data_IF_518726120020
#
_entry.id   IF_518726120020
#
_cell.length_a   1.000
_cell.length_b   1.000
_cell.length_c   1.000
_cell.angle_alpha   90.00
_cell.angle_beta   90.00
_cell.angle_gamma   90.00
#
_symmetry.space_group_name_H-M   'P 1'
#
loop_
_entity.id
_entity.type
_entity.pdbx_description
1 polymer ?
#
# COMPACT_ATOMS: atom_id res chain seq x y z
N UNK A 1 16.46 9.38 -23.05
CA UNK A 1 16.44 9.11 -21.70
C UNK A 1 17.20 9.05 -20.58
N UNK A 2 17.36 7.68 -20.35
CA UNK A 2 18.17 7.39 -19.63
C UNK A 2 19.98 7.66 -19.30
N UNK A 3 20.62 8.01 -20.65
CA UNK A 3 22.03 8.81 -20.40
C UNK A 3 21.50 10.01 -20.51
N UNK A 4 20.17 11.00 -20.53
CA UNK A 4 20.08 12.27 -20.06
C UNK A 4 20.10 12.37 -18.85
N UNK A 5 19.47 11.72 -18.06
CA UNK A 5 19.58 11.72 -16.65
C UNK A 5 20.70 11.09 -16.12
N UNK A 6 21.35 10.61 -16.59
CA UNK A 6 23.36 10.06 -16.09
C UNK A 6 23.98 11.72 -16.63
N UNK A 7 23.94 12.15 -17.30
CA UNK A 7 24.61 13.36 -17.90
C UNK A 7 24.31 14.84 -17.07
N UNK A 8 22.58 15.14 -17.13
CA UNK A 8 22.54 16.04 -16.39
C UNK A 8 22.52 15.94 -14.64
N UNK A 9 22.90 14.20 -13.83
CA UNK A 9 23.63 14.20 -12.59
C UNK A 9 25.10 14.42 -12.53
N UNK A 10 25.39 14.25 -13.61
CA UNK A 10 26.68 14.92 -13.89
C UNK A 10 27.26 16.29 -13.39
N UNK A 11 26.36 17.10 -14.59
CA UNK A 11 26.51 18.58 -14.25
C UNK A 11 25.99 19.22 -13.58
N UNK A 12 25.27 18.66 -12.61
CA UNK A 12 24.35 19.33 -11.36
C UNK A 12 25.21 18.85 -9.98
N UNK A 13 25.48 17.62 -10.46
CA UNK A 13 26.22 16.40 -8.95
C UNK A 13 25.28 16.23 -7.84
N UNK A 14 23.87 16.49 -8.29
CA UNK A 14 22.58 15.71 -7.78
C UNK A 14 22.48 14.24 -7.80
N UNK A 15 22.02 13.79 -7.43
CA UNK A 15 21.49 12.44 -7.53
C UNK A 15 20.61 12.12 -9.04
N UNK A 16 21.15 10.98 -9.19
CA UNK A 16 20.62 10.92 -10.79
C UNK A 16 18.81 10.53 -10.96
N UNK A 17 18.01 11.27 -11.48
CA UNK A 17 16.87 10.74 -11.48
C UNK A 17 16.22 9.16 -12.02
N UNK A 18 15.55 8.70 -11.21
CA UNK A 18 15.24 7.20 -11.45
C UNK A 18 13.71 7.38 -12.91
N UNK A 19 13.73 5.86 -13.85
CA UNK A 19 13.40 5.89 -14.88
C UNK A 19 13.60 4.87 -14.56
N UNK A 20 12.02 4.51 -14.70
CA UNK A 20 10.77 3.29 -14.55
C UNK A 20 9.76 3.21 -15.42
N UNK A 21 8.99 2.23 -15.67
CA UNK A 21 8.30 1.52 -16.32
C UNK A 21 6.80 1.25 -15.79
N UNK A 22 5.47 1.27 -16.21
CA UNK A 22 4.12 0.26 -16.05
C UNK A 22 4.76 -0.43 -17.19
N UNK A 23 4.82 -1.87 -17.02
CA UNK A 23 4.69 -3.27 -17.83
C UNK A 23 3.73 -4.20 -17.98
N UNK A 24 3.11 -4.51 -19.06
CA UNK A 24 2.13 -5.21 -19.10
C UNK A 24 2.50 -6.97 -18.24
N UNK A 25 1.99 -7.49 -18.41
CA UNK A 25 1.73 -8.89 -17.56
C UNK A 25 1.53 -10.11 -18.73
N UNK A 26 0.68 -9.54 -19.65
CA UNK A 26 -0.46 -10.67 -20.62
C UNK A 26 0.95 -10.78 -21.84
N UNK A 27 0.76 -12.09 -22.35
CA UNK A 27 1.96 -12.88 -23.46
C UNK A 27 1.97 -12.04 -24.80
N UNK A 28 0.49 -11.66 -25.21
CA UNK A 28 -0.05 -11.39 -26.04
C UNK A 28 0.87 -9.49 -26.21
N UNK A 29 -0.07 -8.99 -25.11
CA UNK A 29 0.85 -7.31 -25.31
C UNK A 29 2.53 -7.32 -24.83
N UNK A 30 2.97 -8.35 -24.15
CA UNK A 30 4.22 -8.58 -24.13
C UNK A 30 5.06 -8.36 -25.59
N UNK A 31 4.55 -9.63 -26.40
CA UNK A 31 4.97 -9.97 -27.65
C UNK A 31 5.07 -8.79 -28.71
N UNK A 32 3.67 -7.72 -28.52
CA UNK A 32 3.32 -6.70 -29.48
C UNK A 32 4.33 -5.61 -29.02
N UNK A 33 4.60 -5.52 -27.95
CA UNK A 33 4.89 -4.27 -27.66
C UNK A 33 6.37 -4.00 -27.45
N UNK A 34 6.97 -4.82 -26.64
CA UNK A 34 8.05 -4.51 -25.70
C UNK A 34 9.11 -5.14 -26.54
N UNK A 35 10.78 -4.77 -26.69
CA UNK A 35 11.84 -4.93 -26.89
C UNK A 35 12.50 -5.45 -25.35
N UNK A 36 12.01 -6.26 -24.49
CA UNK A 36 12.05 -6.34 -22.86
C UNK A 36 13.47 -6.24 -22.74
N UNK A 37 14.77 -6.76 -23.41
CA UNK A 37 16.42 -6.49 -23.05
C UNK A 37 16.65 -5.28 -23.21
N UNK A 38 16.18 -4.06 -24.16
CA UNK A 38 16.18 -2.66 -24.58
C UNK A 38 15.92 -2.21 -23.09
N UNK A 39 14.57 -2.40 -22.87
CA UNK A 39 14.16 -1.81 -22.04
C UNK A 39 14.77 -1.92 -20.63
N UNK A 40 15.00 -2.91 -20.24
CA UNK A 40 15.35 -3.81 -19.11
C UNK A 40 16.52 -3.19 -18.69
N UNK A 41 17.69 -2.41 -19.89
CA UNK A 41 19.10 -1.99 -19.67
C UNK A 41 18.85 -0.78 -19.11
N UNK A 42 18.07 0.19 -20.26
CA UNK A 42 17.56 1.22 -19.91
C UNK A 42 16.68 1.68 -18.34
N UNK A 43 15.96 1.24 -18.04
CA UNK A 43 14.85 0.92 -17.25
C UNK A 43 15.82 1.13 -15.15
N UNK A 44 15.63 1.35 -14.31
CA UNK A 44 16.32 2.20 -12.96
C UNK A 44 15.52 0.16 -12.74
N UNK A 45 13.94 0.02 -12.44
CA UNK A 45 13.25 -1.16 -12.31
C UNK A 45 11.64 -0.97 -12.99
N UNK A 46 11.03 -2.08 -13.58
CA UNK A 46 10.15 -2.24 -14.09
C UNK A 46 8.84 -2.35 -12.89
N UNK A 47 7.62 -1.84 -13.29
CA UNK A 47 6.29 -2.14 -12.24
C UNK A 47 6.11 -2.94 -12.76
N UNK A 48 6.08 -4.67 -13.24
CA UNK A 48 5.16 -5.68 -13.58
C UNK A 48 3.59 -5.25 -13.42
N UNK A 49 2.24 -5.13 -14.11
CA UNK A 49 1.44 -4.95 -13.96
C UNK A 49 0.39 -6.15 -13.57
N UNK A 50 0.74 -7.32 -12.67
CA UNK A 50 0.51 -8.39 -12.41
C UNK A 50 -1.14 -8.44 -12.06
N UNK A 51 -1.99 -8.29 -12.83
CA UNK A 51 -3.55 -8.16 -12.19
C UNK A 51 -4.26 -7.89 -13.67
N UNK A 52 -5.10 -7.89 -13.79
CA UNK A 52 -6.04 -7.60 -15.00
C UNK A 52 -5.88 -8.87 -15.68
N UNK A 53 -5.97 -9.79 -15.70
CA UNK A 53 -5.28 -11.23 -16.33
C UNK A 53 -6.86 -11.66 -17.01
N UNK A 54 -8.12 -11.60 -15.95
CA UNK A 54 -8.86 -11.61 -16.57
C UNK A 54 -10.24 -10.90 -15.88
N UNK A 55 -11.27 -10.51 -16.50
CA UNK A 55 -12.44 -9.39 -16.48
C UNK A 55 -13.67 -9.19 -17.48
N UNK A 56 -14.81 -8.56 -16.95
CA UNK A 56 -16.09 -8.07 -18.11
C UNK A 56 -15.73 -8.39 -19.49
N UNK A 57 -14.47 -8.43 -19.90
CA UNK A 57 -14.19 -8.61 -21.52
C UNK A 57 -14.37 -9.80 -21.89
N UNK A 58 -14.19 -10.65 -20.54
CA UNK A 58 -14.61 -12.44 -20.99
C UNK A 58 -15.96 -12.78 -20.81
N UNK A 59 -16.10 -13.79 -21.36
CA UNK A 59 -17.46 -14.29 -21.12
C UNK A 59 -17.96 -15.65 -19.88
N UNK A 60 -16.52 -15.74 -19.61
CA UNK A 60 -16.23 -16.80 -18.71
C UNK A 60 -16.08 -15.84 -17.18
N UNK A 61 -16.15 -16.62 -15.49
CA UNK A 61 -15.57 -15.34 -14.89
C UNK A 61 -13.96 -16.13 -14.49
N UNK A 62 -13.11 -14.88 -14.13
CA UNK A 62 -11.93 -15.11 -13.76
C UNK A 62 -11.14 -14.50 -12.95
N UNK A 63 -10.29 -15.07 -12.41
CA UNK A 63 -9.89 -13.99 -11.43
C UNK A 63 -9.20 -12.99 -11.75
N UNK A 64 -8.78 -11.86 -11.47
CA UNK A 64 -8.11 -10.27 -11.78
C UNK A 64 -6.43 -11.12 -11.42
N UNK A 65 -6.13 -11.45 -10.96
CA UNK A 65 -4.44 -11.74 -10.74
C UNK A 65 -4.12 -12.93 -9.96
N UNK A 66 -4.43 -13.82 -10.51
CA UNK A 66 -4.02 -15.27 -10.09
C UNK A 66 -2.86 -15.89 -9.98
N UNK A 67 -2.26 -16.13 -8.79
CA UNK A 67 -0.84 -16.73 -8.71
C UNK A 67 -0.10 -17.87 -10.03
N UNK A 68 -1.34 -18.39 -9.87
CA UNK A 68 -0.60 -19.80 -10.92
C UNK A 68 -1.68 -20.04 -11.53
N UNK A 69 -1.67 -20.42 -12.75
CA UNK A 69 -2.60 -21.24 -13.42
C UNK A 69 -3.54 -22.18 -13.04
N UNK A 70 -4.54 -22.54 -13.19
CA UNK A 70 -5.20 -23.81 -12.71
C UNK A 70 -4.76 -25.25 -13.93
N UNK A 71 -5.19 -26.30 -13.67
CA UNK A 71 -4.97 -27.67 -14.42
C UNK A 71 -6.25 -27.43 -15.53
N UNK A 72 -7.10 -26.74 -15.09
CA UNK A 72 -8.45 -26.59 -16.15
C UNK A 72 -8.05 -25.60 -16.94
N UNK A 73 -7.08 -24.51 -16.59
CA UNK A 73 -6.85 -23.25 -18.12
C UNK A 73 -6.51 -24.26 -19.00
N UNK A 74 -6.99 -23.26 -19.90
CA UNK A 74 -6.68 -23.92 -21.32
C UNK A 74 -6.56 -22.79 -22.57
N UNK A 75 -5.95 -22.77 -23.69
CA UNK A 75 -5.90 -21.76 -24.65
C UNK A 75 -4.58 -20.43 -23.96
N UNK A 76 -5.17 -19.70 -24.09
CA UNK A 76 -4.34 -18.09 -23.35
C UNK A 76 -4.15 -18.16 -22.45
N UNK A 77 -5.34 -18.67 -21.14
CA UNK A 77 -5.81 -18.86 -20.00
C UNK A 77 -4.57 -19.22 -19.14
N UNK A 78 -3.59 -20.01 -19.68
CA UNK A 78 -2.59 -20.99 -19.67
C UNK A 78 -1.54 -20.15 -18.97
N UNK A 79 -1.50 -18.76 -19.86
CA UNK A 79 -0.23 -17.95 -19.58
C UNK A 79 -0.83 -16.29 -18.52
N UNK A 80 -2.10 -16.76 -18.25
CA UNK A 80 -2.58 -15.58 -17.38
C UNK A 80 -2.61 -15.78 -16.02
N UNK A 81 -1.28 -15.33 -15.68
CA UNK A 81 -1.18 -15.80 -13.79
C UNK A 81 0.60 -15.13 -13.90
N UNK A 82 0.28 -14.47 -12.57
CA UNK A 82 1.38 -13.85 -12.06
C UNK A 82 3.03 -14.98 -12.44
N UNK A 83 2.94 -16.34 -12.21
CA UNK A 83 4.04 -17.31 -11.87
C UNK A 83 4.30 -16.77 -13.58
N UNK A 84 3.76 -17.25 -14.83
CA UNK A 84 4.08 -16.81 -15.86
C UNK A 84 4.31 -15.63 -16.59
N UNK A 85 3.47 -14.52 -16.06
CA UNK A 85 4.15 -13.25 -16.04
C UNK A 85 5.74 -13.26 -15.45
N UNK A 86 6.14 -13.33 -14.73
CA UNK A 86 7.36 -13.05 -13.92
C UNK A 86 8.30 -13.91 -14.98
N UNK A 87 8.17 -15.16 -14.71
CA UNK A 87 9.19 -15.82 -15.33
C UNK A 87 9.46 -15.58 -16.94
N UNK A 88 8.33 -14.75 -17.79
CA UNK A 88 8.92 -14.42 -18.84
C UNK A 88 9.40 -13.55 -19.01
N UNK A 89 9.03 -12.28 -18.39
CA UNK A 89 10.14 -11.17 -18.37
C UNK A 89 11.50 -11.15 -17.54
N UNK A 90 11.72 -12.22 -17.04
CA UNK A 90 13.01 -13.22 -16.59
C UNK A 90 13.83 -13.53 -17.43
N UNK A 91 12.83 -14.73 -18.11
CA UNK A 91 13.52 -15.44 -19.40
C UNK A 91 13.67 -14.54 -20.74
N UNK A 92 13.43 -13.32 -20.76
CA UNK A 92 13.97 -12.10 -21.76
C UNK A 92 15.09 -11.79 -21.19
N UNK A 93 15.59 -11.57 -20.32
CA UNK A 93 16.85 -11.01 -19.74
C UNK A 93 16.49 -9.76 -18.88
N UNK A 94 15.51 -9.79 -18.08
CA UNK A 94 14.94 -8.73 -17.17
C UNK A 94 15.66 -9.41 -15.97
N UNK A 95 16.41 -8.83 -14.83
CA UNK A 95 16.96 -9.45 -13.66
C UNK A 95 16.21 -9.07 -12.86
N UNK A 96 16.04 -9.95 -11.75
CA UNK A 96 14.97 -10.45 -10.90
C UNK A 96 14.57 -9.64 -10.04
N UNK A 97 15.34 -8.42 -9.51
CA UNK A 97 15.70 -7.31 -8.72
C UNK A 97 15.47 -6.20 -9.36
N UNK A 98 14.79 -6.52 -10.49
CA UNK A 98 14.89 -5.09 -11.39
C UNK A 98 12.79 -4.72 -11.29
N UNK A 99 12.69 -6.40 -11.24
CA UNK A 99 10.97 -6.60 -11.45
C UNK A 99 10.56 -6.56 -9.61
N UNK A 100 9.65 -5.43 -10.50
CA UNK A 100 8.83 -4.60 -9.01
C UNK A 100 7.18 -5.12 -9.32
N UNK A 101 6.77 -6.31 -8.71
CA UNK A 101 5.67 -7.07 -8.84
C UNK A 101 4.09 -6.43 -8.60
N UNK A 102 3.33 -6.08 -9.57
CA UNK A 102 2.33 -5.43 -9.16
C UNK A 102 1.09 -6.13 -8.15
N UNK A 103 0.57 -5.45 -7.41
CA UNK A 103 -0.45 -5.86 -6.47
C UNK A 103 -1.93 -4.72 -6.36
N UNK A 104 -3.02 -5.58 -7.14
CA UNK A 104 -3.95 -4.88 -6.94
C UNK A 104 -4.88 -4.96 -5.75
N UNK A 105 -5.30 -3.89 -5.19
CA UNK A 105 -6.42 -3.53 -4.09
C UNK A 105 -7.83 -3.12 -4.93
N UNK A 106 -8.17 -3.68 -6.05
CA UNK A 106 -9.11 -3.64 -6.47
C UNK A 106 -9.73 -5.42 -6.81
N UNK A 107 -10.72 -5.37 -7.02
CA UNK A 107 -11.35 -6.89 -8.21
C UNK A 107 -11.83 -6.71 -9.48
N UNK A 108 -12.03 -7.04 -10.08
CA UNK A 108 -12.83 -7.59 -11.67
C UNK A 108 -14.09 -8.32 -10.75
N UNK A 109 -15.27 -7.74 -11.37
CA UNK A 109 -16.36 -8.30 -11.35
C UNK A 109 -17.18 -8.39 -12.31
N UNK A 110 -18.41 -9.44 -12.42
CA UNK A 110 -19.26 -10.17 -13.19
C UNK A 110 -20.66 -10.63 -13.26
N UNK A 111 -21.68 -10.60 -13.93
CA UNK A 111 -23.15 -10.96 -13.77
C UNK A 111 -22.56 -12.15 -14.43
N UNK A 112 -23.27 -13.63 -13.54
CA UNK A 112 -23.19 -14.59 -13.78
C UNK A 112 -24.26 -14.85 -14.84
N UNK A 113 -24.51 -15.58 -15.33
CA UNK A 113 -25.90 -16.09 -16.40
C UNK A 113 -25.79 -17.62 -16.18
N UNK A 114 -25.68 -17.93 -15.15
CA UNK A 114 -26.48 -19.15 -14.62
C UNK A 114 -26.04 -19.59 -13.06
N UNK A 115 -26.87 -20.21 -12.31
CA UNK A 115 -26.32 -20.58 -10.75
C UNK A 115 -25.19 -21.08 -10.56
N UNK A 116 -24.22 -21.46 -11.24
CA UNK A 116 -22.64 -21.85 -11.30
C UNK A 116 -21.94 -20.52 -10.56
N UNK A 117 -21.45 -20.70 -10.20
CA UNK A 117 -20.16 -19.54 -9.13
C UNK A 117 -19.02 -20.24 -8.92
N UNK A 118 -18.69 -21.23 -9.59
CA UNK A 118 -17.21 -21.46 -9.67
C UNK A 118 -16.62 -20.44 -10.77
N UNK A 119 -14.82 -20.26 -10.65
CA UNK A 119 -14.42 -19.81 -11.52
C UNK A 119 -14.49 -20.68 -13.26
N UNK A 120 -15.00 -19.64 -14.46
CA UNK A 120 -14.83 -20.61 -15.24
C UNK A 120 -16.36 -20.34 -15.81
N UNK A 121 -17.19 -20.07 -14.44
CA UNK A 121 -18.62 -20.02 -14.64
C UNK A 121 -19.07 -18.97 -15.86
N UNK A 122 -19.97 -19.17 -16.52
CA UNK A 122 -20.57 -18.42 -17.73
C UNK A 122 -20.87 -17.11 -17.04
N UNK A 123 -20.63 -15.96 -18.17
CA UNK A 123 -21.22 -14.60 -17.30
C UNK A 123 -21.52 -13.75 -18.53
N UNK A 124 -22.72 -12.98 -18.31
CA UNK A 124 -23.32 -12.02 -19.68
C UNK A 124 -22.32 -11.03 -19.69
N UNK A 125 -21.73 -10.29 -18.64
CA UNK A 125 -21.13 -8.71 -19.16
C UNK A 125 -20.47 -8.50 -17.12
N UNK A 126 -19.90 -7.03 -17.16
CA UNK A 126 -19.44 -6.61 -15.56
C UNK A 126 -20.68 -7.18 -14.77
N UNK A 127 -20.11 -7.16 -13.64
CA UNK A 127 -20.44 -6.87 -12.13
C UNK A 127 -21.18 -5.99 -12.33
N UNK A 128 -22.06 -5.13 -11.78
CA UNK A 128 -22.89 -3.75 -11.02
C UNK A 128 -21.98 -2.73 -10.75
N UNK A 129 -22.05 -1.71 -10.58
CA UNK A 129 -21.03 -0.68 -10.15
C UNK A 129 -20.96 -0.50 -9.19
N UNK A 130 -19.65 -0.42 -8.57
CA UNK A 130 -19.95 -0.06 -6.70
C UNK A 130 -20.12 1.03 -6.65
N UNK A 131 -20.62 1.09 -5.72
CA UNK A 131 -21.11 2.31 -4.85
C UNK A 131 -20.21 3.68 -5.58
N UNK A 132 -18.87 3.69 -5.46
CA UNK A 132 -18.00 5.05 -4.82
C UNK A 132 -17.31 5.01 -6.52
N UNK A 133 -17.06 3.71 -6.68
CA UNK A 133 -15.91 3.84 -7.61
C UNK A 133 -16.78 3.92 -9.11
N UNK A 134 -17.73 3.70 -9.03
CA UNK A 134 -18.57 3.69 -10.13
C UNK A 134 -18.61 3.39 -11.63
N UNK A 135 -17.70 2.15 -11.26
CA UNK A 135 -17.38 1.56 -12.64
C UNK A 135 -18.19 -0.09 -12.70
N UNK A 136 -18.79 -0.30 -13.72
CA UNK A 136 -19.27 -1.87 -13.99
C UNK A 136 -18.30 -2.27 -13.85
N UNK A 137 -17.98 -4.17 -13.57
CA UNK A 137 -16.82 -5.01 -13.60
C UNK A 137 -15.73 -4.26 -12.65
N UNK A 138 -15.52 -3.10 -12.40
CA UNK A 138 -14.56 -3.04 -11.09
C UNK A 138 -14.90 -3.20 -9.54
N UNK A 139 -14.39 -3.27 -8.71
CA UNK A 139 -14.76 -2.88 -7.13
C UNK A 139 -13.47 -2.39 -6.63
N UNK A 140 -13.41 -1.30 -5.89
CA UNK A 140 -12.24 -1.52 -4.76
C UNK A 140 -12.35 -2.23 -4.02
N UNK A 141 -11.29 -2.48 -2.89
CA UNK A 141 -11.04 -3.59 -1.68
C UNK A 141 -12.35 -2.84 -0.51
N UNK A 142 -12.20 -1.61 -0.52
CA UNK A 142 -13.34 -1.41 0.49
C UNK A 142 -14.73 -1.21 0.03
N UNK A 143 -14.81 -1.46 -1.32
CA UNK A 143 -16.35 -1.33 -2.03
C UNK A 143 -17.11 -3.52 -1.68
N UNK A 144 -15.49 -4.03 -2.04
CA UNK A 144 -15.57 -5.61 -1.75
C UNK A 144 -15.77 -5.89 -0.11
N UNK A 145 -15.11 -5.02 0.49
CA UNK A 145 -15.62 -5.90 1.96
C UNK A 145 -16.96 -5.45 2.33
N UNK A 146 -17.87 -4.35 1.76
CA UNK A 146 -19.15 -4.17 1.80
C UNK A 146 -19.96 -5.38 1.55
N UNK A 147 -19.46 -5.87 -0.33
CA UNK A 147 -20.49 -6.78 -0.73
C UNK A 147 -20.17 -8.24 0.23
N UNK A 148 -19.12 -8.47 0.60
CA UNK A 148 -18.62 -9.66 1.22
C UNK A 148 -19.89 -9.80 2.79
N UNK A 149 -20.96 -8.22 3.08
CA UNK A 149 -21.83 -8.59 4.02
C UNK A 149 -22.85 -9.34 3.59
N UNK A 150 -23.11 -11.05 4.05
CA UNK A 150 -24.22 -11.55 3.21
C UNK A 150 -23.54 -12.42 1.47
N UNK A 151 -22.08 -12.24 1.35
CA UNK A 151 -22.09 -13.05 0.31
C UNK A 151 -20.78 -14.29 0.62
N UNK A 152 -21.07 -15.29 -0.42
CA UNK A 152 -20.03 -16.37 0.08
C UNK A 152 -18.85 -16.09 -0.43
N UNK A 153 -17.38 -16.25 0.02
CA UNK A 153 -16.65 -16.27 -0.25
C UNK A 153 -15.74 -17.70 -0.27
N UNK A 154 -14.72 -18.33 -1.41
CA UNK A 154 -14.20 -19.22 -1.77
C UNK A 154 -12.88 -18.66 -1.98
N UNK A 155 -12.10 -19.77 -1.56
CA UNK A 155 -10.45 -19.84 -2.66
C UNK A 155 -10.06 -20.74 -3.60
N UNK A 156 -9.99 -19.98 -4.40
CA UNK A 156 -9.30 -20.96 -5.77
C UNK A 156 -7.89 -21.77 -5.47
N UNK A 157 -7.74 -22.82 -5.07
CA UNK A 157 -6.53 -23.02 -4.00
C UNK A 157 -5.55 -23.45 -4.91
N UNK A 158 -5.83 -24.04 -6.38
CA UNK A 158 -4.33 -23.72 -7.13
C UNK A 158 -3.89 -22.19 -7.38
N UNK A 159 -5.05 -21.14 -7.73
CA UNK A 159 -4.46 -20.32 -7.97
C UNK A 159 -3.53 -18.70 -7.01
N UNK A 160 -4.38 -19.32 -5.48
CA UNK A 160 -3.51 -19.06 -4.06
C UNK A 160 -4.57 -17.48 -4.31
N UNK A 161 -5.84 -17.69 -4.32
CA UNK A 161 -6.70 -15.85 -4.38
C UNK A 161 -7.77 -16.19 -3.67
N UNK A 162 -8.71 -15.41 -3.41
CA UNK A 162 -10.04 -15.14 -2.97
C UNK A 162 -11.10 -15.23 -4.36
N UNK A 163 -12.40 -15.33 -4.20
CA UNK A 163 -13.47 -15.01 -4.88
C UNK A 163 -14.66 -14.78 -3.89
N UNK A 164 -15.62 -13.98 -4.27
CA UNK A 164 -16.53 -13.68 -3.42
C UNK A 164 -18.09 -14.11 -4.51
N UNK A 165 -19.54 -14.42 -4.44
CA UNK A 165 -20.14 -14.13 -4.70
C UNK A 165 -21.39 -14.36 -3.99
N UNK A 166 -22.15 -13.20 -4.60
CA UNK A 166 -24.19 -13.19 -3.84
C UNK A 166 -24.81 -13.42 -5.14
N UNK A 167 -26.34 -13.68 -5.35
CA UNK A 167 -27.03 -13.80 -5.89
C UNK A 167 -26.25 -14.49 -7.74
N UNK A 168 -26.48 -13.27 -8.65
CA UNK A 168 -25.62 -13.12 -10.04
C UNK A 168 -24.54 -12.08 -9.61
N UNK A 169 -24.18 -12.06 -8.42
CA UNK A 169 -22.75 -10.99 -8.82
C UNK A 169 -21.65 -11.71 -8.17
N UNK A 170 -20.55 -12.22 -8.81
CA UNK A 170 -19.12 -12.26 -8.61
C UNK A 170 -17.96 -11.39 -8.71
N UNK A 171 -17.00 -11.26 -8.04
CA UNK A 171 -15.85 -10.52 -7.58
C UNK A 171 -14.44 -11.63 -7.02
N UNK A 172 -13.23 -11.46 -8.20
CA UNK A 172 -12.14 -12.07 -7.88
C UNK A 172 -11.23 -10.94 -7.54
N UNK A 173 -10.97 -11.41 -6.37
CA UNK A 173 -9.98 -10.11 -5.70
C UNK A 173 -9.10 -10.18 -5.22
N UNK A 174 -7.68 -9.81 -4.27
CA UNK A 174 -7.05 -9.80 -3.42
C UNK A 174 -7.29 -9.49 -1.72
N UNK A 175 -6.82 -10.22 -0.92
CA UNK A 175 -6.90 -10.01 0.53
C UNK A 175 -5.37 -10.39 0.78
N UNK A 176 -5.27 -10.26 2.58
CA UNK A 176 -4.58 -9.87 3.56
C UNK A 176 -3.42 -11.29 2.97
N UNK A 177 -4.39 -12.45 2.98
CA UNK A 177 -3.50 -13.80 3.38
C UNK A 177 -3.44 -14.11 1.60
N UNK A 178 -3.97 -13.56 0.36
CA UNK A 178 -3.62 -13.81 -0.75
C UNK A 178 -2.18 -12.71 -1.29
N UNK A 179 -1.98 -11.93 -0.45
CA UNK A 179 -0.73 -10.99 -0.65
C UNK A 179 -0.05 -11.33 0.37
N UNK A 180 0.07 -11.88 1.61
CA UNK A 180 1.16 -12.77 2.42
C UNK A 180 1.83 -14.02 1.38
N UNK A 181 0.77 -14.63 0.59
CA UNK A 181 1.18 -15.90 -0.17
C UNK A 181 1.87 -15.15 -1.26
N UNK A 182 1.83 -14.08 -1.62
CA UNK A 182 2.56 -13.24 -3.57
C UNK A 182 3.59 -12.61 -3.10
N UNK A 183 3.84 -12.29 -1.25
CA UNK A 183 5.01 -11.73 -1.07
C UNK A 183 6.29 -12.68 -0.97
N UNK A 184 5.58 -13.68 -0.07
CA UNK A 184 6.46 -15.05 -0.17
C UNK A 184 6.52 -15.96 -1.69
N UNK A 185 5.89 -15.76 -2.89
CA UNK A 185 6.54 -16.09 -3.98
C UNK A 185 7.56 -14.95 -4.13
N UNK A 186 7.04 -13.86 -4.07
CA UNK A 186 8.53 -12.79 -4.36
C UNK A 186 9.40 -12.49 -4.40
N UNK A 187 9.57 -13.20 -2.62
CA UNK A 187 10.95 -13.48 -1.86
C UNK A 187 11.74 -14.50 -2.80
N UNK A 188 11.16 -15.85 -2.57
CA UNK A 188 11.41 -17.15 -3.09
C UNK A 188 11.53 -17.04 -4.72
N UNK A 189 11.85 -15.69 -5.72
CA UNK A 189 11.96 -15.71 -6.85
C UNK A 189 12.86 -14.71 -6.88
N UNK A 190 13.12 -13.79 -5.78
CA UNK A 190 13.94 -12.73 -5.50
C UNK A 190 13.75 -11.60 -6.82
N UNK A 191 12.54 -11.20 -6.72
CA UNK A 191 12.33 -10.35 -6.97
C UNK A 191 12.36 -8.85 -6.42
N UNK A 192 12.34 -7.71 -7.18
CA UNK A 192 12.89 -6.12 -6.33
C UNK A 192 11.98 -5.47 -5.28
N UNK A 193 10.93 -6.19 -5.12
CA UNK A 193 9.95 -5.18 -4.82
C UNK A 193 8.32 -5.98 -5.29
N UNK A 194 7.15 -5.24 -4.48
CA UNK A 194 6.29 -4.95 -5.15
C UNK A 194 5.52 -3.14 -5.13
N UNK A 195 4.85 -3.52 -6.07
CA UNK A 195 4.17 -2.14 -6.67
C UNK A 195 2.63 -2.48 -6.27
N UNK A 196 1.69 -1.07 -5.84
CA UNK A 196 0.82 -1.14 -5.79
C UNK A 196 -0.35 -0.51 -6.66
N UNK A 197 -1.00 -0.63 -7.06
CA UNK A 197 -2.39 -0.33 -8.11
C UNK A 197 -3.16 -0.55 -7.17
N UNK A 198 -3.70 0.74 -6.18
CA UNK A 198 -3.81 1.84 -5.84
C UNK A 198 -3.67 2.01 -4.31
N UNK A 199 -3.05 2.94 -4.03
CA UNK A 199 -3.53 3.14 -2.63
C UNK A 199 -4.33 3.98 -2.27
N UNK A 200 -5.39 4.65 -3.07
CA UNK A 200 -6.56 5.02 -2.76
C UNK A 200 -8.22 4.24 -2.88
N UNK A 201 -7.45 2.60 -3.48
CA UNK A 201 -8.50 1.37 -3.39
C UNK A 201 -8.35 0.22 -1.89
N UNK A 202 -7.23 0.54 -1.72
CA UNK A 202 -7.26 -0.17 -0.42
C UNK A 202 -8.45 0.67 0.79
N UNK A 203 -8.63 -0.32 1.86
CA UNK A 203 -9.72 0.50 2.87
C UNK A 203 -8.73 1.24 3.78
N UNK A 204 -8.16 2.73 3.02
CA UNK A 204 -7.34 3.69 3.61
C UNK A 204 -7.71 4.48 5.00
N UNK A 205 -9.14 4.08 5.45
CA UNK A 205 -9.08 4.88 6.90
C UNK A 205 -10.08 3.73 7.35
N UNK A 206 -10.26 2.51 7.55
CA UNK A 206 -10.86 1.74 8.03
C UNK A 206 -12.27 1.66 8.67
N UNK A 207 -13.02 2.27 7.19
CA UNK A 207 -14.23 2.33 6.95
C UNK A 207 -15.12 1.64 6.54
N UNK A 208 -14.54 0.52 6.23
CA UNK A 208 -15.68 -0.46 5.77
C UNK A 208 -15.04 -2.00 5.82
N UNK A 209 -13.96 -2.11 6.20
CA UNK A 209 -13.48 -3.56 6.32
C UNK A 209 -13.09 -4.05 7.89
N UNK A 210 -13.46 -2.85 8.60
CA UNK A 210 -12.92 -3.38 9.86
C UNK A 210 -11.43 -3.65 10.59
N UNK A 211 -10.78 -4.00 9.92
CA UNK A 211 -9.24 -4.82 9.69
C UNK A 211 -8.22 -3.61 9.60
N UNK A 212 -7.99 -2.71 10.06
CA UNK A 212 -7.64 -1.34 10.25
C UNK A 212 -6.86 -0.78 9.00
N UNK A 213 -6.55 0.52 9.07
CA UNK A 213 -6.07 1.59 7.62
C UNK A 213 -4.94 0.81 6.98
N UNK A 214 -5.29 0.78 5.82
CA UNK A 214 -4.59 0.45 4.69
C UNK A 214 -4.25 -0.92 4.93
N UNK A 215 -5.41 -1.77 5.29
CA UNK A 215 -5.10 -3.61 5.35
C UNK A 215 -4.17 -4.13 4.11
N UNK A 216 -4.48 -4.02 3.19
CA UNK A 216 -3.93 -4.67 2.20
C UNK A 216 -2.05 -4.36 2.28
N UNK A 217 -2.04 -2.89 1.98
CA UNK A 217 -0.56 -1.88 2.09
C UNK A 217 0.27 -2.44 3.38
N UNK A 218 -0.35 -2.37 4.45
CA UNK A 218 -0.06 -2.47 5.69
C UNK A 218 0.82 -4.14 5.92
N UNK A 219 -0.61 -5.69 5.27
CA UNK A 219 0.26 -6.21 5.18
C UNK A 219 1.40 -6.74 4.01
N UNK A 220 1.35 -5.97 2.85
CA UNK A 220 2.17 -5.71 2.01
C UNK A 220 3.90 -5.12 2.20
N UNK A 221 3.31 -4.09 3.42
CA UNK A 221 4.88 -3.74 3.59
C UNK A 221 5.39 -4.48 5.48
N UNK A 222 4.59 -4.93 6.45
CA UNK A 222 5.34 -6.02 7.34
C UNK A 222 5.70 -7.13 6.76
N UNK A 223 5.17 -8.11 5.49
CA UNK A 223 5.34 -9.03 4.86
C UNK A 223 6.71 -9.05 3.63
N UNK A 224 6.86 -7.82 3.14
CA UNK A 224 8.09 -7.56 2.77
C UNK A 224 9.57 -7.13 3.61
N UNK A 225 8.98 -6.76 4.50
CA UNK A 225 10.49 -6.55 5.74
C UNK A 225 10.95 -7.97 5.89
N UNK A 226 12.01 -7.77 6.19
CA UNK A 226 12.86 -8.66 6.38
C UNK A 226 13.00 -8.68 7.95
N UNK A 227 12.60 -9.84 8.64
CA UNK A 227 11.80 -10.45 9.73
C UNK A 227 12.97 -9.90 10.83
N UNK A 228 12.64 -8.25 11.47
CA UNK A 228 12.89 -8.58 12.71
C UNK A 228 12.01 -9.11 13.77
N UNK A 229 12.80 -10.77 13.64
CA UNK A 229 12.46 -10.77 14.69
C UNK A 229 12.86 -10.32 15.81
N UNK A 230 11.96 -9.91 16.84
CA UNK A 230 11.84 -9.54 17.88
C UNK A 230 12.68 -10.65 18.75
N UNK A 231 13.94 -9.82 18.61
CA UNK A 231 14.89 -10.89 19.59
C UNK A 231 14.05 -10.98 21.22
N UNK A 232 13.19 -11.97 21.11
CA UNK A 232 12.77 -12.36 21.99
C UNK A 232 13.66 -12.09 23.37
N UNK A 233 13.41 -11.32 24.80
CA UNK A 233 14.14 -11.29 25.68
C UNK A 233 14.39 -12.83 26.17
N UNK A 234 15.91 -13.22 25.62
CA UNK A 234 16.84 -14.80 26.55
C UNK A 234 16.15 -14.62 28.05
N UNK A 235 15.69 -15.56 28.37
CA UNK A 235 15.05 -15.38 29.63
C UNK A 235 16.68 -15.21 30.52
N UNK A 236 16.33 -13.83 31.06
CA UNK A 236 17.37 -13.65 32.52
C UNK A 236 17.33 -15.14 33.52
N UNK A 237 18.02 -15.64 33.57
CA UNK A 237 18.08 -16.82 34.95
C UNK A 237 18.21 -15.74 35.84
N UNK A 238 17.05 -15.93 36.52
CA UNK A 238 16.72 -14.83 38.01
C UNK A 238 17.65 -15.38 38.84
N UNK A 239 18.71 -14.82 39.52
CA UNK A 239 19.60 -15.02 40.15
C UNK A 239 18.78 -14.01 41.43
N UNK A 240 18.45 -14.93 42.54
CA UNK A 240 17.15 -14.18 43.51
C UNK A 240 18.19 -13.57 44.47
N UNK A 241 18.17 -11.99 44.89
CA UNK A 241 19.06 -10.78 46.41
C UNK A 241 17.94 -10.41 46.40
N UNK A 242 17.45 -10.65 47.33
CA UNK A 242 16.50 -10.39 48.55
C UNK A 242 17.32 -9.01 49.20
N UNK A 243 16.84 -7.93 49.13
CA UNK A 243 16.60 -6.85 50.27
C UNK A 243 15.18 -5.79 50.50
N UNK A 244 14.71 -6.13 52.02
CA UNK A 244 13.63 -5.76 52.15
C UNK A 244 13.97 -3.87 52.39
N UNK A 245 13.25 -3.58 52.38
CA UNK A 245 12.44 -1.85 53.05
C UNK A 245 11.59 -1.61 52.53
N UNK A 246 11.11 -0.94 53.89
CA UNK A 246 9.15 -0.79 54.38
C UNK A 246 8.43 0.59 53.88
N UNK A 247 7.10 0.54 53.68
CA UNK A 247 6.57 1.35 53.03
C UNK A 247 6.78 2.52 53.67
N UNK A 248 6.39 4.03 53.63
CA UNK A 248 5.88 5.08 54.09
C UNK A 248 4.82 5.83 53.48
N UNK A 249 3.60 5.35 54.01
CA UNK A 249 2.24 6.31 53.22
C UNK A 249 2.63 7.73 54.30
N UNK A 250 2.15 9.20 53.27
CA UNK A 250 1.78 10.17 53.60
C UNK A 250 0.33 10.78 52.39
N UNK A 251 -0.53 11.05 53.65
CA UNK A 251 -1.38 11.21 52.73
C UNK A 251 -1.88 12.86 52.28
N UNK A 252 -2.40 13.22 51.17
CA UNK A 252 -3.45 14.44 51.06
C UNK A 252 -2.68 15.90 51.01
N UNK A 253 -2.81 16.54 50.33
CA UNK A 253 -3.58 17.91 50.13
C UNK A 253 -3.41 18.53 48.99
N UNK A 254 -5.59 18.90 48.83
CA UNK A 254 -5.96 19.80 47.58
C UNK A 254 -5.39 21.05 47.93
N UNK A 255 -4.92 21.56 46.46
CA UNK A 255 -4.35 23.12 46.14
C UNK A 255 -5.18 23.58 45.23
N UNK A 256 -6.00 24.65 45.87
CA UNK A 256 -6.71 25.30 44.82
C UNK A 256 -5.66 26.38 44.15
N UNK A 257 -5.20 26.65 43.23
CA UNK A 257 -4.37 27.99 42.37
C UNK A 257 -5.23 28.43 40.89
N UNK A 258 -5.87 29.31 40.76
CA UNK A 258 -5.60 30.14 39.87
C UNK A 258 -5.29 30.14 38.76
N UNK A 259 -6.17 30.66 37.67
CA UNK A 259 -6.30 30.64 36.19
C UNK A 259 -4.67 31.23 35.35
N UNK A 260 -3.69 30.65 34.85
CA UNK A 260 -2.93 31.20 34.38
C UNK A 260 -3.25 32.12 33.57
N UNK A 261 -3.27 33.78 33.43
CA UNK A 261 -3.15 34.65 32.45
C UNK A 261 -2.76 34.53 31.29
N UNK A 262 -2.85 34.63 30.22
CA UNK A 262 -2.58 34.50 28.46
C UNK A 262 -1.14 35.33 28.44
N UNK A 263 0.11 34.93 27.64
CA UNK A 263 1.46 35.44 27.93
C UNK A 263 1.40 36.06 26.57
N UNK A 264 1.31 37.49 26.66
CA UNK A 264 1.17 38.44 25.46
C UNK A 264 2.61 37.55 24.17
N UNK A 265 1.81 37.74 23.46
CA UNK A 265 2.67 37.65 21.59
C UNK A 265 4.22 38.19 21.54
N UNK A 266 5.28 37.32 21.71
CA UNK A 266 6.78 37.95 21.63
C UNK A 266 6.93 38.52 19.92
N UNK A 267 6.53 39.15 19.42
CA UNK A 267 6.86 39.13 17.77
C UNK A 267 8.48 39.42 17.57
N UNK A 268 9.23 38.17 17.99
CA UNK A 268 10.73 38.15 16.86
C UNK A 268 10.55 37.86 15.35
N UNK A 269 10.56 38.95 15.04
CA UNK A 269 10.98 39.15 13.40
C UNK A 269 12.28 38.82 13.15
N UNK A 270 12.22 37.18 13.00
CA UNK A 270 14.05 36.97 11.91
C UNK A 270 13.17 36.49 10.64
N UNK A 271 13.65 37.12 9.74
CA UNK A 271 13.02 36.72 8.77
C UNK A 271 13.36 35.44 7.82
N UNK A 272 12.78 34.62 8.52
CA UNK A 272 12.69 33.13 7.93
C UNK A 272 12.19 32.83 6.76
N UNK A 273 12.78 32.61 5.68
CA UNK A 273 12.21 32.70 4.18
C UNK A 273 11.54 31.12 3.75
N UNK A 274 10.79 30.71 4.84
CA UNK A 274 10.54 29.23 5.08
C UNK A 274 8.77 29.11 3.93
N UNK A 275 8.22 30.53 4.43
CA UNK A 275 6.97 30.25 3.51
C UNK A 275 6.77 31.09 2.24
N UNK A 276 7.73 31.27 1.78
CA UNK A 276 7.92 32.06 0.62
C UNK A 276 7.75 31.62 -1.07
N UNK A 277 7.52 30.48 -0.94
CA UNK A 277 7.05 29.35 -1.33
C UNK A 277 6.25 28.40 -1.44
N UNK A 278 5.30 28.55 -0.35
CA UNK A 278 4.67 27.61 0.77
C UNK A 278 3.39 28.12 0.18
N UNK A 279 2.37 27.49 0.29
CA UNK A 279 0.77 27.83 0.81
C UNK A 279 0.58 28.24 1.97
N UNK A 280 -0.53 29.19 1.87
CA UNK A 280 -0.81 29.34 3.41
C UNK A 280 -1.21 28.12 4.33
N UNK A 281 -0.63 28.11 5.32
CA UNK A 281 -1.35 26.86 6.37
C UNK A 281 -0.02 26.42 7.53
N UNK A 282 0.18 25.29 8.01
CA UNK A 282 0.55 24.81 9.41
C UNK A 282 1.81 23.97 8.88
N UNK A 283 3.17 24.30 9.25
CA UNK A 283 4.01 23.17 8.52
C UNK A 283 4.95 23.23 10.00
N UNK A 284 5.59 21.68 9.96
CA UNK A 284 6.44 21.64 11.28
C UNK A 284 7.63 22.62 10.84
N UNK A 285 8.62 22.50 12.21
CA UNK A 285 9.54 23.10 12.47
C UNK A 285 10.57 21.74 12.32
N UNK A 286 11.86 22.18 11.17
CA UNK A 286 12.94 21.04 10.87
C UNK A 286 13.79 20.99 12.57
N UNK A 287 13.85 19.49 12.80
CA UNK A 287 14.77 19.64 14.22
C UNK A 287 13.43 20.47 15.44
N UNK A 288 12.48 20.58 15.47
CA UNK A 288 12.26 20.99 16.66
C UNK A 288 10.97 21.05 16.41
N UNK A 289 10.12 19.84 17.30
CA UNK A 289 8.96 19.26 17.64
C UNK A 289 8.01 20.20 18.76
N UNK A 290 8.55 20.72 19.10
CA UNK A 290 7.56 21.88 20.18
C UNK A 290 7.51 22.82 19.52
N UNK A 291 7.62 23.16 18.07
CA UNK A 291 7.72 24.44 17.23
C UNK A 291 6.90 24.05 15.80
N UNK A 292 6.44 25.71 15.11
CA UNK A 292 5.79 25.12 14.25
C UNK A 292 5.58 26.17 13.45
N UNK A 293 5.41 26.52 12.42
CA UNK A 293 5.63 27.57 11.13
C UNK A 293 3.99 27.53 10.93
N UNK A 294 3.52 28.93 10.49
CA UNK A 294 2.36 29.16 10.28
C UNK A 294 2.98 29.75 8.89
N UNK A 295 2.50 29.47 7.87
CA UNK A 295 2.43 30.73 6.52
C UNK A 295 0.91 31.52 6.30
N UNK A 296 1.26 32.50 6.38
CA UNK A 296 0.58 33.90 5.82
C UNK A 296 0.87 34.82 4.94
N UNK A 297 0.50 34.50 3.89
CA UNK A 297 0.65 35.24 3.05
C UNK A 297 2.37 35.52 2.29
N UNK A 298 2.76 34.82 2.22
CA UNK A 298 4.51 33.93 1.97
C UNK A 298 5.05 34.68 3.10
N UNK A 299 4.52 34.76 4.29
CA UNK A 299 5.26 35.27 5.61
C UNK A 299 5.60 34.29 6.48
N UNK A 300 6.46 33.88 7.26
CA UNK A 300 6.62 32.89 7.94
C UNK A 300 6.32 33.38 9.45
N UNK A 301 5.79 32.91 10.01
CA UNK A 301 5.26 33.07 11.89
C UNK A 301 5.46 31.63 12.52
N UNK A 302 6.62 31.75 13.40
CA UNK A 302 7.40 30.21 14.25
C UNK A 302 6.51 30.46 15.86
N UNK A 303 5.73 29.63 16.09
CA UNK A 303 4.84 29.36 17.19
C UNK A 303 5.38 28.19 17.85
N UNK A 304 5.00 28.04 19.24
CA UNK A 304 5.20 27.05 20.03
C UNK A 304 4.09 26.60 20.52
N UNK A 305 4.28 24.91 20.62
CA UNK A 305 3.50 24.42 20.94
C UNK A 305 2.59 24.49 23.12
N UNK A 306 1.50 24.49 23.19
CA UNK A 306 1.43 24.55 24.79
C UNK A 306 2.88 23.38 25.66
N UNK A 307 3.33 23.74 26.33
CA UNK A 307 4.18 22.99 26.89
C UNK A 307 4.16 21.36 27.44
N UNK A 308 4.99 20.82 26.94
CA UNK A 308 4.65 19.04 26.90
C UNK A 308 4.25 18.38 25.30
N UNK A 309 3.42 19.26 24.82
CA UNK A 309 3.24 19.18 23.87
C UNK A 309 4.16 19.06 22.46
N UNK A 310 4.35 17.96 21.58
CA UNK A 310 4.40 18.02 19.94
C UNK A 310 3.79 18.47 18.62
N UNK A 311 4.35 19.57 17.71
CA UNK A 311 3.50 19.56 16.66
C UNK A 311 2.94 17.81 15.61
N UNK A 312 1.56 18.13 15.90
CA UNK A 312 1.30 16.74 15.02
C UNK A 312 0.96 17.35 13.59
N UNK A 313 1.65 16.72 12.60
CA UNK A 313 1.66 17.48 11.21
C UNK A 313 0.73 16.78 10.41
N UNK A 314 -0.27 15.43 10.81
CA UNK A 314 -1.20 14.73 10.37
C UNK A 314 -2.72 15.43 10.95
N UNK A 315 -2.86 16.04 12.09
CA UNK A 315 -3.83 16.91 12.74
C UNK A 315 -3.44 18.46 12.29
N UNK A 316 -2.40 18.73 12.09
CA UNK A 316 -2.38 20.33 11.60
C UNK A 316 -2.26 21.14 13.51
N UNK A 317 -1.58 20.25 14.31
CA UNK A 317 -2.17 20.57 15.80
C UNK A 317 -0.85 20.44 16.62
N UNK A 318 -1.53 20.72 18.30
CA UNK A 318 -0.47 20.06 19.59
C UNK A 318 -0.87 18.85 20.07
N UNK A 319 -0.01 17.53 19.38
CA UNK A 319 -0.51 16.59 20.11
C UNK A 319 0.59 16.52 21.84
N UNK A 320 0.22 15.32 22.11
CA UNK A 320 1.19 14.73 23.17
C UNK A 320 1.90 13.56 22.18
N UNK A 321 3.76 13.80 22.69
CA UNK A 321 4.37 13.27 22.41
C UNK A 321 4.19 11.38 21.77
#
# INVERSE_FOLDING_TARGET
MAEEFKEEAKRTGKERLLLTAAVAAGKANIDGAYEIENISKALDFINLMTYDFHGSWEKITGHISPLYKRKTDTGSAVYSNIDYAVTYWRNKGVPAEKIIMGIPTYGRSFTLSSSETGVGAPAFGPGSLGPFTREAGFWAYYEICTFQKGATTKRIKEQKVPYSFKENQWVGYDDQQSIKTKVQYLKKKSLGGAMVWAIDLDDFSDSFCGQGEYPLLRTLKQELRCGLVQMMPVPETTTISSTTSPPTVSSSTLSFTTLPSIPATTTNSTTSRFCLHKANGIYPVPKDHAMFYICANRRTFRMSCPEGLIFDYLCKCCNWP
#
